data_IF_490321242246
#
_entry.id   IF_490321242246
#
_cell.length_a   1.000
_cell.length_b   1.000
_cell.length_c   1.000
_cell.angle_alpha   90.00
_cell.angle_beta   90.00
_cell.angle_gamma   90.00
#
_symmetry.space_group_name_H-M   'P 1'
#
loop_
_entity.id
_entity.type
_entity.pdbx_description
1 polymer ?
#
# COMPACT_ATOMS: atom_id res chain seq x y z
N UNK A 1 -20.07 -14.36 12.11
CA UNK A 1 -19.12 -15.03 12.66
C UNK A 1 -17.78 -15.42 11.79
N UNK A 2 -18.47 -16.49 10.73
CA UNK A 2 -17.70 -17.02 9.41
C UNK A 2 -17.17 -15.71 8.48
N UNK A 3 -18.46 -15.23 8.09
CA UNK A 3 -17.94 -14.44 7.43
C UNK A 3 -17.34 -13.18 7.25
N UNK A 4 -17.40 -12.65 8.67
CA UNK A 4 -16.70 -11.53 9.68
C UNK A 4 -15.25 -11.86 9.06
N UNK A 5 -15.12 -13.36 10.18
CA UNK A 5 -13.51 -13.89 10.02
C UNK A 5 -13.24 -13.69 9.01
N UNK A 6 -13.64 -14.17 7.72
CA UNK A 6 -13.17 -14.77 6.25
C UNK A 6 -12.47 -13.08 5.49
N UNK A 7 -14.00 -12.15 6.14
CA UNK A 7 -13.68 -10.93 5.58
C UNK A 7 -12.15 -10.25 6.17
N UNK A 8 -12.18 -10.11 7.20
CA UNK A 8 -10.84 -9.24 8.24
C UNK A 8 -9.81 -9.98 7.51
N UNK A 9 -9.49 -11.54 7.57
CA UNK A 9 -8.57 -12.57 6.85
C UNK A 9 -8.19 -11.82 5.08
N UNK A 10 -8.97 -11.43 4.67
CA UNK A 10 -9.00 -11.07 3.22
C UNK A 10 -8.33 -9.71 3.01
N UNK A 11 -8.70 -8.35 4.36
CA UNK A 11 -8.45 -7.63 4.34
C UNK A 11 -6.75 -7.45 4.70
N UNK A 12 -6.75 -8.43 5.85
CA UNK A 12 -5.06 -8.60 6.21
C UNK A 12 -4.20 -9.35 5.21
N UNK A 13 -4.47 -10.09 4.38
CA UNK A 13 -3.71 -10.72 3.51
C UNK A 13 -3.32 -9.29 2.15
N UNK A 14 -4.50 -8.17 1.95
CA UNK A 14 -4.67 -7.51 1.22
C UNK A 14 -3.17 -6.54 1.51
N UNK A 15 -3.65 -6.26 2.81
CA UNK A 15 -2.35 -5.53 3.19
C UNK A 15 -1.42 -5.74 3.29
N UNK A 16 -1.06 -6.98 3.68
CA UNK A 16 0.20 -7.57 3.84
C UNK A 16 0.86 -7.34 2.19
N UNK A 17 -0.14 -7.96 0.94
CA UNK A 17 0.59 -7.83 -0.50
C UNK A 17 0.31 -6.56 -1.00
N UNK A 18 -0.40 -5.61 -0.28
CA UNK A 18 -0.21 -4.17 -0.67
C UNK A 18 1.02 -3.10 -0.19
N UNK A 19 1.63 -3.99 1.36
CA UNK A 19 2.30 -3.17 2.03
C UNK A 19 4.27 -3.58 0.89
N UNK A 20 3.94 -5.35 0.47
CA UNK A 20 5.15 -6.18 -0.52
C UNK A 20 5.21 -5.14 -1.40
N UNK A 21 4.02 -5.07 -2.37
CA UNK A 21 4.19 -4.14 -3.38
C UNK A 21 5.08 -2.76 -3.39
N UNK A 22 3.99 -2.21 -2.11
CA UNK A 22 5.47 -0.67 -2.09
C UNK A 22 6.40 -0.75 -1.82
N UNK A 23 7.25 -1.64 -1.14
CA UNK A 23 8.57 -1.79 -0.70
C UNK A 23 9.57 -2.40 -1.70
N UNK A 24 8.91 -3.33 -2.45
CA UNK A 24 9.64 -4.01 -3.23
C UNK A 24 9.03 -3.52 -5.19
N UNK A 25 8.30 -3.58 -5.57
CA UNK A 25 7.77 -3.24 -6.79
C UNK A 25 7.82 -1.90 -6.93
N UNK A 26 7.84 -0.44 -5.97
CA UNK A 26 7.67 0.65 -6.62
C UNK A 26 9.50 0.96 -5.91
N UNK A 27 10.22 0.85 -6.87
CA UNK A 27 11.68 1.19 -6.91
C UNK A 27 11.48 2.67 -7.74
N UNK A 28 12.20 3.48 -7.34
CA UNK A 28 12.66 4.91 -7.81
C UNK A 28 12.64 4.47 -9.43
N UNK A 29 13.80 3.81 -9.89
CA UNK A 29 14.28 3.26 -11.19
C UNK A 29 12.83 3.41 -12.06
N UNK A 30 11.89 2.00 -11.71
CA UNK A 30 10.42 1.82 -12.20
C UNK A 30 9.41 2.93 -12.12
N UNK A 31 9.00 3.28 -10.91
CA UNK A 31 8.26 5.01 -10.81
C UNK A 31 8.74 5.72 -11.70
N UNK A 32 10.05 6.27 -12.28
CA UNK A 32 10.49 7.12 -13.19
C UNK A 32 10.34 6.96 -14.97
N UNK A 33 10.85 5.02 -15.02
CA UNK A 33 11.41 4.97 -16.42
C UNK A 33 10.12 4.37 -17.12
N UNK A 34 9.13 3.57 -15.85
CA UNK A 34 8.08 2.75 -16.57
C UNK A 34 6.80 4.13 -16.81
N UNK A 35 6.14 3.90 -18.23
CA UNK A 35 4.82 4.35 -18.24
C UNK A 35 3.32 4.69 -17.51
N UNK A 36 3.24 3.33 -16.93
CA UNK A 36 2.43 3.15 -16.20
C UNK A 36 2.15 3.88 -14.56
N UNK A 37 3.19 5.06 -14.79
CA UNK A 37 3.41 5.42 -13.09
C UNK A 37 3.61 7.08 -13.68
N UNK A 38 3.22 7.42 -15.02
CA UNK A 38 3.06 8.53 -15.20
C UNK A 38 2.18 9.33 -14.57
N UNK A 39 0.91 8.88 -14.37
CA UNK A 39 0.02 9.36 -13.34
C UNK A 39 0.10 10.26 -12.19
N UNK A 40 1.02 8.91 -11.50
CA UNK A 40 1.35 9.47 -10.25
C UNK A 40 2.46 10.29 -10.11
N UNK A 41 3.47 10.72 -11.08
CA UNK A 41 4.54 11.57 -10.92
C UNK A 41 4.15 12.93 -11.47
N UNK A 42 2.76 12.85 -12.31
CA UNK A 42 2.18 14.29 -12.29
C UNK A 42 1.09 14.70 -11.61
N UNK A 43 0.66 14.12 -10.70
CA UNK A 43 -0.25 14.12 -9.82
C UNK A 43 -0.13 15.30 -9.18
N UNK A 44 1.21 15.95 -8.50
CA UNK A 44 1.52 17.06 -7.80
C UNK A 44 2.32 17.96 -8.37
N UNK A 45 2.31 19.09 -8.26
CA UNK A 45 3.06 20.31 -8.96
C UNK A 45 4.63 19.79 -8.30
N UNK A 46 5.01 19.20 -7.58
CA UNK A 46 6.51 18.84 -7.31
C UNK A 46 6.74 18.12 -8.37
N UNK A 47 8.04 17.97 -7.73
CA UNK A 47 9.68 17.29 -8.74
C UNK A 47 8.64 15.58 -8.63
N UNK A 48 9.17 14.72 -9.95
CA UNK A 48 8.74 13.90 -10.08
C UNK A 48 9.19 12.84 -8.45
N UNK A 49 10.85 12.94 -7.63
CA UNK A 49 11.22 12.21 -6.94
C UNK A 49 10.50 12.54 -5.47
N UNK A 50 10.05 13.72 -5.28
CA UNK A 50 9.36 14.04 -4.22
C UNK A 50 7.55 13.35 -4.47
N UNK A 51 6.73 13.22 -5.39
CA UNK A 51 6.01 12.17 -5.84
C UNK A 51 6.41 10.99 -5.63
N UNK A 52 7.34 10.21 -6.04
CA UNK A 52 7.87 9.07 -6.09
C UNK A 52 8.22 8.48 -4.12
N UNK A 53 8.52 9.40 -3.39
CA UNK A 53 8.47 8.87 -1.53
C UNK A 53 7.05 9.69 -1.21
N UNK A 54 6.20 10.65 -1.72
CA UNK A 54 4.70 10.53 -1.27
C UNK A 54 3.73 9.25 -1.59
N UNK A 55 3.96 9.21 -2.74
CA UNK A 55 3.12 8.31 -3.19
C UNK A 55 3.69 6.71 -2.32
N UNK A 56 4.88 6.17 -2.32
CA UNK A 56 5.49 5.00 -1.28
C UNK A 56 5.29 4.92 -0.01
N UNK A 57 5.40 6.40 0.51
CA UNK A 57 4.82 6.45 2.09
C UNK A 57 3.52 6.05 2.35
N UNK A 58 2.69 6.77 1.42
CA UNK A 58 1.09 6.94 1.38
C UNK A 58 0.61 5.45 1.11
N UNK A 59 0.96 4.60 0.53
CA UNK A 59 0.39 3.24 0.30
C UNK A 59 1.58 2.28 1.53
N UNK A 60 2.83 2.21 1.85
CA UNK A 60 2.99 2.15 3.19
C UNK A 60 2.17 1.85 4.15
N UNK A 61 2.10 3.44 4.63
CA UNK A 61 1.07 4.07 5.23
C UNK A 61 -0.08 3.49 5.86
N UNK A 62 -0.86 3.16 4.40
CA UNK A 62 -2.20 2.86 4.00
C UNK A 62 -2.67 1.24 4.55
N UNK A 63 -1.40 0.67 3.86
CA UNK A 63 -1.46 -0.94 3.83
C UNK A 63 -1.38 -1.26 5.53
N UNK A 64 -0.16 -0.81 6.61
CA UNK A 64 -0.16 -0.78 8.04
C UNK A 64 -1.43 -0.81 8.65
N UNK A 65 -1.84 0.91 8.15
CA UNK A 65 -3.61 0.63 8.57
C UNK A 65 -4.38 -0.45 8.44
N UNK A 66 -4.61 -1.17 7.34
CA UNK A 66 -5.12 -2.18 6.61
C UNK A 66 -5.03 -3.65 7.35
N UNK A 67 -3.55 -3.88 7.42
CA UNK A 67 -3.24 -5.23 8.25
C UNK A 67 -3.53 -4.68 10.08
N UNK A 68 -3.32 -3.42 10.41
CA UNK A 68 -3.68 -3.53 11.46
C UNK A 68 -5.32 -3.77 12.28
N UNK A 69 -6.48 -3.17 11.18
CA UNK A 69 -7.63 -3.10 10.87
C UNK A 69 -8.09 -4.71 11.04
N UNK A 70 -7.31 -5.07 10.33
CA UNK A 70 -7.60 -6.80 9.50
C UNK A 70 -7.25 -7.84 10.38
N UNK A 71 -6.19 -7.43 11.42
CA UNK A 71 -5.34 -8.11 12.34
C UNK A 71 -6.24 -8.15 13.74
N UNK A 72 -7.00 -6.37 13.84
CA UNK A 72 -8.10 -6.46 14.60
C UNK A 72 -9.26 -7.42 14.59
N UNK A 73 -9.93 -7.21 13.66
CA UNK A 73 -11.00 -8.31 13.33
C UNK A 73 -10.75 -9.86 13.26
N UNK A 74 -9.41 -10.08 13.26
CA UNK A 74 -9.24 -11.51 13.25
C UNK A 74 -8.88 -11.86 14.90
N UNK A 75 -8.56 -10.58 15.77
CA UNK A 75 -8.24 -10.84 17.16
C UNK A 75 -6.39 -11.00 17.65
N UNK A 76 -5.77 -10.51 16.42
CA UNK A 76 -4.28 -10.65 16.42
C UNK A 76 -4.14 -9.58 16.94
N UNK A 77 -4.63 -8.57 16.45
CA UNK A 77 -3.73 -7.50 17.66
C UNK A 77 -4.93 -6.92 18.46
N UNK A 78 -4.72 -6.32 19.48
CA UNK A 78 -5.15 -5.88 20.80
C UNK A 78 -6.03 -4.69 20.64
#
# INVERSE_FOLDING_TARGET
>A
MNSEFISASLITIFGIFSFLCGFVLITKKRFMEDKNWVAFREFTPLPAIANYWLVKIFIIISSIIVIYVGGYGIGIFP
#
